data_IF_167204755683
#
_entry.id   IF_167204755683
#
_cell.length_a   1.000
_cell.length_b   1.000
_cell.length_c   1.000
_cell.angle_alpha   90.00
_cell.angle_beta   90.00
_cell.angle_gamma   90.00
#
_symmetry.space_group_name_H-M   'P 1'
#
loop_
_entity.id
_entity.type
_entity.pdbx_description
1 polymer ?
#
# COMPACT_ATOMS: atom_id res chain seq x y z
N UNK A 1 48.01 -0.70 -6.25
CA UNK A 1 46.67 -0.67 -6.03
C UNK A 1 45.85 -2.07 -5.98
N UNK A 2 45.37 -1.58 -4.47
CA UNK A 2 44.68 -3.34 -4.11
C UNK A 2 43.67 -3.82 -4.95
N UNK A 3 43.80 -4.89 -5.03
CA UNK A 3 42.09 -5.55 -5.70
C UNK A 3 40.79 -4.91 -5.23
N UNK A 4 39.81 -4.67 -5.77
CA UNK A 4 38.86 -4.48 -5.50
C UNK A 4 37.89 -5.36 -4.87
N UNK A 5 37.69 -5.64 -3.94
CA UNK A 5 37.22 -6.91 -3.12
C UNK A 5 35.79 -6.78 -3.90
N UNK A 6 35.46 -8.10 -4.40
CA UNK A 6 34.43 -8.23 -4.67
C UNK A 6 33.09 -7.86 -3.88
N UNK A 7 31.92 -7.10 -4.77
CA UNK A 7 31.02 -6.52 -3.87
C UNK A 7 30.18 -7.79 -3.44
N UNK A 8 30.03 -7.93 -2.32
CA UNK A 8 29.42 -9.08 -1.92
C UNK A 8 27.87 -8.74 -1.89
N UNK A 9 26.72 -10.10 -2.20
CA UNK A 9 25.74 -9.44 -2.02
C UNK A 9 25.07 -9.04 -1.22
N UNK A 10 24.39 -8.28 -0.93
CA UNK A 10 23.58 -7.50 0.34
C UNK A 10 22.84 -8.75 0.99
N UNK A 11 23.09 -8.67 2.35
CA UNK A 11 22.81 -9.74 3.21
C UNK A 11 21.94 -9.30 3.02
N UNK A 12 20.61 -10.53 4.07
CA UNK A 12 19.70 -9.60 4.47
C UNK A 12 18.99 -8.86 5.11
N UNK A 13 18.75 -8.22 6.00
CA UNK A 13 18.26 -7.53 7.05
C UNK A 13 17.50 -8.13 8.26
N UNK A 14 16.68 -8.77 7.52
CA UNK A 14 15.95 -9.73 8.42
C UNK A 14 16.15 -10.93 9.03
N UNK A 15 17.11 -11.09 10.44
CA UNK A 15 17.79 -13.11 10.17
C UNK A 15 16.53 -14.10 9.57
N UNK A 16 16.63 -15.06 8.58
CA UNK A 16 16.04 -15.99 8.19
C UNK A 16 15.20 -15.37 6.79
N UNK A 17 14.97 -14.07 6.83
CA UNK A 17 14.27 -13.85 5.28
C UNK A 17 14.99 -14.23 4.01
N UNK A 18 16.10 -15.29 4.16
CA UNK A 18 16.36 -14.92 2.85
C UNK A 18 16.96 -14.34 1.80
N UNK A 19 17.25 -14.34 0.92
CA UNK A 19 17.84 -12.98 -0.26
C UNK A 19 16.60 -12.37 -0.79
N UNK A 20 16.63 -10.84 -0.93
CA UNK A 20 15.78 -10.00 -1.34
C UNK A 20 15.02 -10.53 -2.69
N UNK A 21 13.66 -10.76 -2.69
CA UNK A 21 13.19 -10.91 -3.83
C UNK A 21 13.37 -10.23 -5.55
N UNK A 22 13.57 -11.38 -6.04
CA UNK A 22 13.85 -11.02 -7.64
C UNK A 22 12.49 -10.11 -8.32
N UNK A 23 12.68 -9.81 -9.22
CA UNK A 23 11.31 -8.99 -10.28
C UNK A 23 10.53 -9.66 -10.42
N UNK A 24 11.09 -11.19 -10.70
CA UNK A 24 10.04 -12.29 -11.20
C UNK A 24 9.21 -13.17 -10.17
N UNK A 25 10.23 -12.89 -8.33
CA UNK A 25 9.30 -13.06 -7.91
C UNK A 25 8.45 -12.45 -7.16
N UNK A 26 8.43 -11.34 -6.88
CA UNK A 26 7.32 -10.15 -7.33
C UNK A 26 6.37 -10.03 -8.22
N UNK A 27 6.33 -10.35 -9.41
CA UNK A 27 5.59 -10.60 -10.03
C UNK A 27 4.68 -11.85 -9.69
N UNK A 28 5.42 -12.80 -9.30
CA UNK A 28 4.59 -13.92 -9.46
C UNK A 28 3.96 -13.79 -8.09
N UNK A 29 4.31 -12.97 -6.65
CA UNK A 29 3.79 -12.85 -5.58
C UNK A 29 1.90 -11.79 -6.19
N UNK A 30 2.66 -10.65 -6.86
CA UNK A 30 1.81 -9.91 -7.47
C UNK A 30 0.14 -10.87 -8.43
N UNK A 31 1.38 -11.26 -9.52
CA UNK A 31 -0.27 -12.52 -9.91
C UNK A 31 -1.11 -13.52 -9.06
N UNK A 32 -0.38 -13.97 -7.85
CA UNK A 32 -1.11 -14.35 -6.97
C UNK A 32 -2.56 -13.86 -6.01
N UNK A 33 -1.56 -12.37 -5.55
CA UNK A 33 -2.61 -11.61 -5.14
C UNK A 33 -3.93 -10.85 -5.40
N UNK A 34 -4.95 -10.53 -5.03
CA UNK A 34 -5.75 -10.85 -5.43
C UNK A 34 -6.40 -9.64 -5.86
N UNK A 35 -7.68 -9.22 -6.40
CA UNK A 35 -8.50 -8.05 -6.86
C UNK A 35 -9.57 -7.63 -5.44
N UNK A 36 -9.33 -6.30 -5.02
CA UNK A 36 -10.13 -5.95 -3.74
C UNK A 36 -11.46 -7.15 -3.41
N UNK A 37 -12.24 -7.10 -4.53
CA UNK A 37 -13.63 -8.01 -3.83
C UNK A 37 -13.36 -9.20 -4.00
N UNK A 38 -12.11 -9.97 -4.79
CA UNK A 38 -12.07 -11.47 -4.45
C UNK A 38 -11.33 -11.82 -3.15
N UNK A 39 -10.08 -10.21 -2.62
CA UNK A 39 -9.58 -10.68 -1.49
C UNK A 39 -10.48 -10.66 0.12
N UNK A 40 -11.33 -10.38 -0.18
CA UNK A 40 -12.54 -9.62 0.83
C UNK A 40 -13.84 -10.63 1.05
N UNK A 41 -13.79 -11.10 -0.02
CA UNK A 41 -14.24 -12.86 -0.77
C UNK A 41 -14.04 -14.01 0.07
N UNK A 42 -12.37 -14.19 -0.36
CA UNK A 42 -11.92 -14.95 0.35
C UNK A 42 -11.48 -15.07 1.70
N UNK A 43 -10.61 -13.87 2.45
CA UNK A 43 -9.91 -13.70 3.59
C UNK A 43 -10.69 -13.18 4.89
N UNK A 44 -12.47 -12.70 4.29
CA UNK A 44 -13.03 -11.53 5.19
C UNK A 44 -14.24 -12.16 5.68
N UNK A 45 -14.13 -12.50 7.15
CA UNK A 45 -15.53 -12.92 7.45
C UNK A 45 -16.74 -11.71 6.97
N UNK A 46 -18.06 -12.06 7.58
CA UNK A 46 -19.14 -11.45 7.62
C UNK A 46 -18.69 -10.23 8.20
N UNK A 47 -18.62 -10.45 9.58
CA UNK A 47 -18.35 -9.06 10.52
C UNK A 47 -17.65 -7.70 10.03
N UNK A 48 -15.98 -8.46 9.13
CA UNK A 48 -15.21 -7.56 8.42
C UNK A 48 -15.19 -6.98 7.20
N UNK A 49 -16.13 -7.79 6.28
CA UNK A 49 -16.79 -7.45 5.16
C UNK A 49 -17.43 -6.10 5.72
N UNK A 50 -18.48 -5.81 6.69
CA UNK A 50 -19.21 -5.05 7.27
C UNK A 50 -18.51 -3.35 7.51
N UNK A 51 -17.10 -4.15 8.23
CA UNK A 51 -16.25 -2.99 8.35
C UNK A 51 -15.72 -2.41 6.69
N UNK A 52 -15.21 -3.59 6.21
CA UNK A 52 -14.72 -2.75 4.98
C UNK A 52 -15.57 -1.86 4.41
N UNK A 53 -16.91 -2.32 3.98
CA UNK A 53 -18.23 -1.86 3.04
C UNK A 53 -18.56 -0.44 4.06
N UNK A 54 -18.48 -0.19 4.76
CA UNK A 54 -18.69 0.81 6.08
C UNK A 54 -17.65 1.83 5.66
N UNK A 55 -16.37 1.56 5.76
CA UNK A 55 -15.02 2.24 5.48
C UNK A 55 -15.21 2.94 4.20
N UNK A 56 -15.19 1.72 2.96
CA UNK A 56 -15.38 2.35 1.65
C UNK A 56 -16.65 2.85 1.52
N UNK A 57 -17.71 3.51 2.07
CA UNK A 57 -18.55 4.37 2.03
C UNK A 57 -18.39 5.44 2.39
N UNK A 58 -17.74 5.49 3.31
CA UNK A 58 -17.69 7.12 3.90
C UNK A 58 -16.21 7.40 3.38
N UNK A 59 -15.72 6.94 2.32
CA UNK A 59 -14.25 7.61 1.85
C UNK A 59 -14.92 8.18 0.72
N UNK A 60 -14.34 9.37 0.23
CA UNK A 60 -15.12 10.35 -1.32
C UNK A 60 -13.85 10.88 -1.77
N UNK A 61 -13.53 11.17 -2.56
CA UNK A 61 -13.00 11.81 -3.49
C UNK A 61 -13.45 13.41 -4.03
N UNK A 62 -12.76 14.39 -3.54
CA UNK A 62 -12.78 15.61 -3.77
C UNK A 62 -12.10 15.87 -5.19
N UNK A 63 -12.77 16.61 -6.16
CA UNK A 63 -12.25 17.56 -7.35
C UNK A 63 -10.90 17.33 -7.78
N UNK A 64 -10.12 17.89 -6.37
CA UNK A 64 -8.11 18.11 -5.97
C UNK A 64 -7.86 16.60 -6.33
N UNK A 65 -8.27 15.73 -5.64
CA UNK A 65 -7.91 14.24 -5.52
C UNK A 65 -8.17 13.70 -7.02
N UNK A 66 -9.76 14.03 -7.45
CA UNK A 66 -9.94 13.25 -9.01
C UNK A 66 -9.06 13.92 -10.41
N UNK A 67 -8.62 15.30 -10.28
CA UNK A 67 -7.71 15.45 -11.12
C UNK A 67 -6.34 15.07 -11.04
N UNK A 68 -5.80 14.50 -9.90
CA UNK A 68 -4.53 14.42 -9.74
C UNK A 68 -4.89 12.79 -10.12
N UNK A 69 -5.61 11.70 -9.92
CA UNK A 69 -5.55 10.65 -10.36
C UNK A 69 -6.04 10.64 -11.52
N UNK A 70 -6.45 11.51 -12.50
CA UNK A 70 -6.92 11.49 -13.79
C UNK A 70 -5.35 12.20 -14.84
N UNK A 71 -4.56 12.53 -13.96
CA UNK A 71 -3.27 12.44 -14.77
C UNK A 71 -2.36 11.82 -14.78
N UNK A 72 -2.61 10.56 -14.17
CA UNK A 72 -1.64 9.57 -13.90
C UNK A 72 -1.61 9.00 -15.83
N UNK A 73 -0.34 8.44 -16.38
CA UNK A 73 -0.43 8.04 -17.27
C UNK A 73 0.82 7.01 -17.59
N UNK A 74 1.18 6.51 -16.46
CA UNK A 74 2.13 5.31 -16.23
C UNK A 74 1.25 3.98 -16.07
N UNK A 75 1.47 2.34 -16.34
CA UNK A 75 0.41 1.91 -15.26
C UNK A 75 1.92 1.44 -14.25
N UNK A 76 1.10 1.45 -12.81
CA UNK A 76 1.72 1.22 -11.36
C UNK A 76 0.72 0.07 -11.27
N UNK A 77 1.61 -0.92 -11.23
CA UNK A 77 1.27 -2.23 -9.94
C UNK A 77 1.68 -1.93 -8.36
N UNK A 78 0.56 -1.74 -7.43
CA UNK A 78 0.58 -2.15 -6.35
C UNK A 78 -0.26 -2.76 -5.60
N UNK A 79 1.07 -3.83 -4.91
CA UNK A 79 0.72 -4.95 -3.59
C UNK A 79 0.76 -4.53 -2.80
N UNK A 80 -0.45 -4.86 -1.83
CA UNK A 80 -0.72 -4.61 -0.73
C UNK A 80 -0.54 -5.38 0.15
N UNK A 81 -0.32 -6.01 1.52
CA UNK A 81 -0.16 -6.54 2.44
C UNK A 81 -1.11 -6.40 3.08
N UNK A 82 -1.82 -7.01 3.31
CA UNK A 82 -2.80 -6.78 4.16
C UNK A 82 -3.25 -7.76 5.04
N UNK A 83 -4.59 -7.78 5.76
CA UNK A 83 -5.16 -8.80 6.77
C UNK A 83 -6.82 -8.28 6.74
N UNK A 84 -7.35 -8.85 6.48
CA UNK A 84 -8.75 -8.57 6.21
C UNK A 84 -9.57 -8.40 7.62
N UNK A 85 -9.22 -8.81 8.36
CA UNK A 85 -9.18 -8.81 9.81
C UNK A 85 -8.31 -7.58 10.69
N UNK A 86 -7.59 -6.86 10.21
CA UNK A 86 -7.10 -5.36 10.53
C UNK A 86 -7.73 -4.33 10.72
N UNK A 87 -7.81 -3.33 11.98
CA UNK A 87 -8.77 -2.40 11.65
C UNK A 87 -7.95 -1.40 10.94
N UNK A 88 -6.67 -1.06 10.70
CA UNK A 88 -5.87 -0.50 9.88
C UNK A 88 -5.84 -0.13 8.37
N UNK A 89 -5.78 -2.05 7.95
CA UNK A 89 -6.23 -2.30 6.84
C UNK A 89 -8.28 -2.33 6.31
N UNK A 90 -8.77 -2.32 7.22
CA UNK A 90 -10.55 -2.14 6.84
C UNK A 90 -10.81 -0.48 7.17
N UNK A 91 -9.69 0.42 7.39
CA UNK A 91 -10.29 1.76 7.70
C UNK A 91 -9.20 2.52 5.81
N UNK A 92 -7.99 1.86 6.02
CA UNK A 92 -7.08 2.52 5.05
C UNK A 92 -7.25 2.10 3.34
N UNK A 93 -7.48 0.50 3.54
CA UNK A 93 -7.57 -0.04 1.72
C UNK A 93 -8.89 0.36 1.16
N UNK A 94 -9.47 0.72 1.52
CA UNK A 94 -10.62 0.95 1.05
C UNK A 94 -10.25 2.48 0.41
N UNK A 95 -9.67 3.26 0.90
CA UNK A 95 -9.09 4.57 -0.25
C UNK A 95 -8.43 3.46 -1.40
N UNK A 96 -7.58 2.86 -1.39
CA UNK A 96 -6.68 2.86 -2.65
C UNK A 96 -7.82 2.20 -3.12
N UNK A 97 -8.82 1.49 -3.20
CA UNK A 97 -10.30 0.99 -4.09
C UNK A 97 -10.72 2.13 -4.80
N UNK A 98 -10.66 3.49 -4.15
CA UNK A 98 -11.74 4.49 -4.95
C UNK A 98 -10.45 4.83 -5.88
N UNK A 99 -8.90 5.18 -5.22
CA UNK A 99 -8.40 5.26 -6.08
C UNK A 99 -8.18 4.73 -7.87
N UNK A 100 -7.74 2.85 -7.52
CA UNK A 100 -7.85 2.12 -8.58
C UNK A 100 -9.35 2.23 -9.52
N UNK A 101 -9.88 2.73 -8.82
CA UNK A 101 -11.59 2.97 -9.83
C UNK A 101 -11.79 4.63 -10.63
N UNK A 102 -10.82 5.13 -10.02
CA UNK A 102 -10.77 6.96 -10.93
C UNK A 102 -9.87 6.77 -11.74
N UNK A 103 -8.61 5.52 -11.98
CA UNK A 103 -7.77 5.72 -13.06
C UNK A 103 -7.36 3.94 -13.54
N UNK A 104 -7.33 3.25 -14.72
CA UNK A 104 -7.21 2.71 -15.24
C UNK A 104 -5.04 2.19 -15.22
N UNK A 105 -4.42 3.30 -14.56
CA UNK A 105 -3.23 3.54 -14.45
C UNK A 105 -2.69 2.47 -12.81
N UNK A 106 -3.92 2.40 -12.29
CA UNK A 106 -3.44 1.79 -11.01
C UNK A 106 -3.86 -0.02 -11.12
N UNK A 107 -2.96 -0.59 -10.61
CA UNK A 107 -2.88 -1.75 -11.15
C UNK A 107 -2.70 -2.88 -9.46
N UNK A 108 -4.31 -2.70 -8.84
CA UNK A 108 -4.54 -2.69 -7.44
C UNK A 108 -4.20 -4.35 -7.51
N UNK A 109 -3.17 -4.67 -6.36
CA UNK A 109 -3.26 -6.07 -5.46
C UNK A 109 -3.67 -6.43 -4.47
N UNK A 110 -3.91 -7.17 -3.44
CA UNK A 110 -3.88 -7.41 -2.27
C UNK A 110 -3.51 -8.99 -1.69
N UNK A 111 -2.37 -8.78 -1.23
CA UNK A 111 -2.01 -9.91 -0.52
C UNK A 111 -2.26 -10.23 0.59
N UNK A 112 -2.76 -11.37 1.19
CA UNK A 112 -3.11 -11.93 2.92
C UNK A 112 -1.53 -12.34 3.36
N UNK A 113 -1.52 -11.17 4.51
CA UNK A 113 -0.33 -11.36 4.89
C UNK A 113 0.37 -12.71 5.39
N UNK A 114 -0.75 -13.77 5.72
CA UNK A 114 0.01 -15.18 6.06
C UNK A 114 0.26 -16.10 4.80
N UNK A 115 -0.36 -15.32 3.65
CA UNK A 115 -0.05 -16.17 2.33
C UNK A 115 1.32 -16.75 1.62
N UNK A 116 1.86 -15.45 2.19
CA UNK A 116 3.40 -15.66 1.11
C UNK A 116 4.47 -15.05 2.51
N UNK A 117 5.03 -15.95 3.16
CA UNK A 117 5.65 -15.37 4.59
C UNK A 117 6.67 -14.83 3.73
N UNK A 118 7.67 -15.28 2.68
CA UNK A 118 9.00 -15.48 1.96
C UNK A 118 8.81 -13.73 1.45
N UNK A 119 7.45 -13.71 1.15
CA UNK A 119 7.45 -12.30 0.31
C UNK A 119 7.17 -11.41 1.42
N UNK A 120 5.98 -11.45 2.13
CA UNK A 120 5.84 -10.91 3.83
C UNK A 120 6.94 -10.29 4.96
N UNK A 121 7.99 -11.17 4.40
CA UNK A 121 9.11 -11.19 4.86
C UNK A 121 9.93 -9.52 4.89
N UNK A 122 10.00 -9.63 3.55
CA UNK A 122 10.40 -7.84 2.93
C UNK A 122 9.29 -6.41 3.20
N UNK A 123 7.90 -7.38 3.53
CA UNK A 123 7.18 -5.52 3.95
C UNK A 123 7.03 -5.58 5.33
N UNK A 124 8.24 -5.38 6.06
CA UNK A 124 8.45 -4.85 7.65
C UNK A 124 8.26 -3.22 8.15
N UNK A 125 7.96 -2.91 8.87
CA UNK A 125 8.15 -2.10 9.51
C UNK A 125 8.13 -2.12 10.77
N UNK A 126 9.49 -0.81 11.35
CA UNK A 126 9.98 -1.27 12.42
C UNK A 126 10.24 -2.73 13.07
N UNK A 127 10.83 -3.63 11.45
CA UNK A 127 11.14 -5.10 11.58
C UNK A 127 9.64 -6.02 12.07
N UNK A 128 8.62 -5.49 12.09
CA UNK A 128 7.05 -5.76 12.61
C UNK A 128 6.41 -6.19 11.30
N UNK A 129 5.59 -7.56 11.16
CA UNK A 129 4.99 -7.62 10.15
C UNK A 129 3.72 -6.83 10.12
N UNK A 130 3.76 -5.36 10.00
CA UNK A 130 2.30 -5.08 9.84
C UNK A 130 1.62 -4.80 8.92
N UNK A 131 0.40 -4.33 9.11
CA UNK A 131 -0.10 -4.05 7.79
C UNK A 131 -1.52 -2.68 8.32
N UNK A 132 -1.81 -2.15 6.96
CA UNK A 132 -1.10 -2.82 5.85
C UNK A 132 -0.22 -2.38 5.15
N UNK A 133 0.87 -3.06 4.46
CA UNK A 133 1.87 -2.23 3.52
C UNK A 133 1.68 -2.16 2.37
N UNK A 134 1.66 -1.03 1.29
CA UNK A 134 1.94 -0.78 0.33
C UNK A 134 3.28 -1.24 -0.46
N UNK A 135 3.67 -1.87 -1.59
CA UNK A 135 4.50 -2.01 -1.98
C UNK A 135 4.43 -1.91 -3.74
N UNK A 136 4.89 -0.64 -4.19
CA UNK A 136 5.11 -0.08 -5.55
C UNK A 136 5.96 -0.21 -6.20
N UNK A 137 5.15 -0.75 -7.60
CA UNK A 137 6.24 -1.15 -8.75
C UNK A 137 6.44 -0.36 -10.36
N UNK A 138 7.52 -0.50 -11.14
CA UNK A 138 7.10 -0.26 -12.32
C UNK A 138 6.66 -1.13 -13.49
N UNK A 139 6.07 -1.14 -14.39
CA UNK A 139 5.62 -1.74 -15.24
C UNK A 139 6.33 -3.25 -15.43
N UNK A 140 7.43 -3.56 -15.10
CA UNK A 140 8.44 -4.59 -15.16
C UNK A 140 8.34 -5.26 -14.03
N UNK A 141 7.83 -4.83 -12.89
CA UNK A 141 8.07 -5.46 -10.97
C UNK A 141 9.74 -5.33 -10.40
N UNK A 142 9.99 -4.11 -10.83
CA UNK A 142 11.46 -3.32 -10.02
C UNK A 142 10.91 -2.45 -8.92
N UNK A 143 10.78 -3.32 -7.52
CA UNK A 143 10.04 -1.89 -6.39
C UNK A 143 10.21 -0.73 -6.73
N UNK A 144 9.91 0.36 -6.12
CA UNK A 144 9.69 1.88 -5.96
C UNK A 144 10.16 2.22 -5.32
N UNK A 145 9.01 2.29 -3.56
CA UNK A 145 9.21 2.25 -2.56
C UNK A 145 7.76 1.83 -1.73
N UNK A 146 8.15 1.32 -0.65
CA UNK A 146 6.79 0.51 0.46
C UNK A 146 7.10 1.82 1.12
N UNK A 147 5.14 1.76 1.46
CA UNK A 147 4.81 2.56 2.40
C UNK A 147 3.49 1.99 3.13
N UNK A 148 3.31 2.09 4.51
CA UNK A 148 2.28 1.74 5.77
C UNK A 148 3.30 1.77 6.73
N UNK A 149 2.78 0.74 7.79
CA UNK A 149 1.39 0.70 8.44
C UNK A 149 0.61 1.89 8.11
N UNK A 150 0.39 2.90 8.65
CA UNK A 150 -0.14 4.04 8.59
C UNK A 150 0.20 5.41 8.24
N UNK A 151 -0.66 6.15 7.30
CA UNK A 151 -0.09 7.68 7.02
C UNK A 151 0.21 8.71 8.17
N UNK A 152 0.85 9.60 8.49
CA UNK A 152 0.95 10.76 8.96
C UNK A 152 -0.44 10.88 10.05
N UNK A 153 -1.47 11.74 9.25
CA UNK A 153 -2.33 11.58 10.34
C UNK A 153 -3.28 10.93 10.72
N UNK A 154 -3.02 9.30 10.39
CA UNK A 154 -3.51 8.32 10.85
C UNK A 154 -2.49 8.09 12.26
N UNK A 155 -1.64 8.30 11.96
CA UNK A 155 -0.46 8.46 13.36
C UNK A 155 -1.04 9.00 14.68
N UNK A 156 -0.86 10.58 13.69
CA UNK A 156 -1.56 11.44 14.87
C UNK A 156 -2.99 10.92 15.59
N UNK A 157 -3.78 10.28 14.84
CA UNK A 157 -5.06 10.04 15.37
C UNK A 157 -4.54 9.09 16.19
N UNK A 158 -3.91 8.11 16.48
CA UNK A 158 -3.55 6.96 16.96
C UNK A 158 -3.38 7.32 18.61
N UNK A 159 -2.43 8.18 18.40
CA UNK A 159 -1.78 9.24 19.57
C UNK A 159 -2.76 9.93 20.02
N UNK A 160 -3.49 10.25 19.54
CA UNK A 160 -4.63 10.89 20.03
C UNK A 160 -5.28 10.56 21.56
N UNK A 161 -6.11 9.39 20.12
CA UNK A 161 -6.92 8.64 21.37
C UNK A 161 -5.98 7.85 22.54
N UNK A 162 -5.13 7.37 21.95
CA UNK A 162 -4.00 6.72 22.88
C UNK A 162 -4.02 7.56 24.09
N UNK A 163 -3.74 9.03 24.52
CA UNK A 163 -3.59 10.06 25.05
C UNK A 163 -4.83 10.34 25.96
N UNK A 164 -6.11 9.49 25.82
CA UNK A 164 -7.34 9.92 26.79
C UNK A 164 -7.59 10.93 26.12
N UNK A 165 -7.64 11.69 24.95
CA UNK A 165 -8.34 12.91 24.34
C UNK A 165 -9.73 12.62 23.45
N UNK A 166 -10.54 11.72 23.84
CA UNK A 166 -11.45 11.01 23.24
C UNK A 166 -12.81 10.75 23.93
N UNK A 167 -14.14 11.00 24.15
CA UNK A 167 -14.84 10.88 24.86
C UNK A 167 -15.65 9.64 25.08
N UNK A 168 -16.27 9.46 26.13
CA UNK A 168 -16.54 8.36 26.76
C UNK A 168 -17.71 7.36 25.58
N UNK A 169 -17.91 6.95 24.50
CA UNK A 169 -19.11 6.23 24.02
C UNK A 169 -18.60 5.26 23.60
N UNK A 170 -17.20 5.27 23.00
CA UNK A 170 -16.40 3.81 23.00
C UNK A 170 -16.90 3.49 20.96
N UNK A 171 -17.32 4.11 20.55
CA UNK A 171 -17.21 4.11 18.75
C UNK A 171 -16.80 5.37 18.70
N UNK A 172 -15.49 5.48 18.39
CA UNK A 172 -14.89 6.81 17.84
C UNK A 172 -14.93 6.69 16.19
N UNK A 173 -15.81 6.71 15.14
CA UNK A 173 -15.70 6.87 14.13
C UNK A 173 -14.55 8.50 14.02
N UNK A 174 -13.18 8.39 12.62
CA UNK A 174 -12.82 9.70 12.34
C UNK A 174 -13.74 10.77 12.08
N UNK A 175 -13.50 11.89 12.50
CA UNK A 175 -14.30 13.10 11.42
C UNK A 175 -13.87 13.02 10.33
N UNK A 176 -15.12 13.62 9.48
CA UNK A 176 -14.76 13.48 7.62
C UNK A 176 -13.57 14.51 7.49
N UNK A 177 -12.68 15.45 8.35
CA UNK A 177 -12.18 15.88 7.89
C UNK A 177 -10.31 15.24 8.74
N UNK A 178 -10.50 14.39 9.61
CA UNK A 178 -9.40 13.91 9.67
C UNK A 178 -9.11 12.17 8.97
N UNK A 179 -10.69 11.61 8.04
CA UNK A 179 -10.45 10.52 7.01
C UNK A 179 -9.99 11.45 5.73
N UNK A 180 -10.35 12.27 5.21
CA UNK A 180 -9.64 13.67 4.20
C UNK A 180 -8.32 13.42 4.50
N UNK A 181 -7.92 14.04 5.54
CA UNK A 181 -6.54 13.54 6.02
C UNK A 181 -5.59 12.74 5.32
N UNK A 182 -5.83 11.78 5.56
CA UNK A 182 -5.52 10.47 5.55
C UNK A 182 -5.82 10.09 4.21
N UNK A 183 -6.94 10.28 3.34
CA UNK A 183 -6.86 10.05 1.53
C UNK A 183 -5.98 10.81 1.09
N UNK A 184 -5.66 11.87 1.88
CA UNK A 184 -4.56 13.30 1.19
C UNK A 184 -3.40 12.60 1.20
N UNK A 185 -3.17 12.04 2.16
CA UNK A 185 -1.89 11.52 2.33
C UNK A 185 -1.39 10.48 1.47
N UNK A 186 -2.64 9.30 1.59
CA UNK A 186 -2.61 8.30 0.68
C UNK A 186 -2.24 9.08 -0.86
N UNK A 187 -2.93 9.64 -1.60
CA UNK A 187 -2.83 10.37 -2.54
C UNK A 187 -1.02 10.73 -2.96
N UNK A 188 -0.62 11.59 -1.76
CA UNK A 188 0.42 11.94 -1.88
C UNK A 188 1.45 10.95 -2.34
N UNK A 189 1.47 9.94 -1.82
CA UNK A 189 2.19 8.58 -1.96
C UNK A 189 2.08 8.23 -3.50
N UNK A 190 0.63 7.90 -3.61
CA UNK A 190 0.41 7.85 -5.18
C UNK A 190 0.63 8.48 -6.01
N UNK A 191 1.04 9.46 -6.24
CA UNK A 191 1.00 10.83 -7.02
C UNK A 191 3.06 11.36 -7.08
N UNK A 192 3.75 10.72 -6.24
CA UNK A 192 4.81 11.18 -6.06
C UNK A 192 5.71 9.23 -6.68
N UNK A 193 4.88 8.59 -6.76
CA UNK A 193 5.02 7.27 -7.26
C UNK A 193 5.12 7.21 -9.25
N UNK A 194 3.99 8.27 -9.44
CA UNK A 194 3.84 7.96 -11.06
C UNK A 194 4.37 9.50 -11.03
N UNK A 195 5.04 10.15 -10.82
CA UNK A 195 5.96 11.29 -11.04
C UNK A 195 7.42 10.33 -11.14
N UNK A 196 7.35 9.50 -10.13
CA UNK A 196 8.94 8.74 -10.54
C UNK A 196 8.70 8.06 -11.55
N UNK A 197 7.36 7.01 -11.73
CA UNK A 197 7.63 6.17 -12.89
C UNK A 197 7.38 7.44 -14.30
N UNK A 198 6.83 8.32 -14.09
CA UNK A 198 7.09 9.26 -15.63
C UNK A 198 8.34 9.70 -16.15
N UNK A 199 8.93 10.34 -14.95
CA UNK A 199 10.33 10.57 -14.82
C UNK A 199 11.70 10.21 -15.37
N UNK A 200 11.13 8.32 -14.58
CA UNK A 200 12.33 7.65 -14.83
C UNK A 200 13.24 7.67 -16.00
N UNK A 201 14.21 7.85 -16.46
CA UNK A 201 15.41 7.53 -17.51
C UNK A 201 14.91 6.15 -18.22
N UNK A 202 15.01 5.16 -17.00
CA UNK A 202 14.85 3.83 -17.71
C UNK A 202 13.33 3.78 -18.88
N UNK A 203 12.02 3.87 -17.59
CA UNK A 203 11.22 3.92 -18.39
C UNK A 203 10.54 4.60 -19.63
N UNK A 204 11.03 6.03 -19.34
CA UNK A 204 11.80 7.01 -20.80
C UNK A 204 11.76 6.52 -21.77
N UNK A 205 13.09 5.47 -21.85
CA UNK A 205 13.38 4.93 -23.14
C UNK A 205 12.68 3.59 -23.38
N UNK A 206 12.32 3.03 -22.82
CA UNK A 206 10.89 1.80 -22.81
C UNK A 206 9.67 2.09 -23.74
N UNK A 207 9.10 3.75 -23.11
CA UNK A 207 8.22 4.44 -23.57
C UNK A 207 8.66 4.94 -25.13
N UNK A 208 9.60 5.65 -25.55
CA UNK A 208 10.09 6.79 -26.25
C UNK A 208 9.84 8.01 -25.88
N UNK A 209 9.16 8.34 -25.08
CA UNK A 209 9.09 9.87 -24.74
C UNK A 209 9.98 10.49 -23.60
#
# INVERSE_FOLDING_TARGET
MSPSQPITSPRSIIPGSGSPPTPTAWQSAFSSALPYEEFLKEYATAENKKKWEAARSHVSLNSDHQRVLEGFVRRMPVMVLTGAWCGDCASQCPIFKHFSDATSCIDLRFLDRDAQPEIAAHLTVCGGQRVPVAIFFSEDFFPIVTHGDRTLSAYRMAIAEHAGSSCSTGIIQPSEEALQSVVSDWLDVFERVQLILRLSGRLRKIHND
#
